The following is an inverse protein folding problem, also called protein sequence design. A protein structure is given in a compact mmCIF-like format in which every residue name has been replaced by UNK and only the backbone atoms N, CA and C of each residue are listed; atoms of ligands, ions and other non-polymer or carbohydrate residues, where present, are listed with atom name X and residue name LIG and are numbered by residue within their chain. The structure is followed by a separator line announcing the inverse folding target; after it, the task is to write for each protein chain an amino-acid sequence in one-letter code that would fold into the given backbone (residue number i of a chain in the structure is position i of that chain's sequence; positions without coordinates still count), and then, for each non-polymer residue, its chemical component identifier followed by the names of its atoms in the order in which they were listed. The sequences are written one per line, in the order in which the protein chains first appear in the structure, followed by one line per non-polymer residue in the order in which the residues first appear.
data_IF_964571452904
#
_entry.id   IF_964571452904
#
_cell.length_a   1.000
_cell.length_b   1.000
_cell.length_c   1.000
_cell.angle_alpha   90.00
_cell.angle_beta   90.00
_cell.angle_gamma   90.00
#
_symmetry.space_group_name_H-M   'P 1'
#
loop_
_entity.id
_entity.type
_entity.pdbx_description
1 polymer ?
#
# COMPACT_ATOMS: atom_id res chain seq x y z
N UNK A 1 70.35 23.21 -30.75
CA UNK A 1 71.16 24.17 -29.96
C UNK A 1 71.07 25.02 -29.98
N UNK A 2 70.25 25.93 -29.24
CA UNK A 2 69.99 26.15 -27.60
C UNK A 2 68.78 25.83 -26.88
N UNK A 3 69.23 25.49 -25.65
CA UNK A 3 68.07 25.08 -24.61
C UNK A 3 68.28 26.41 -23.52
N UNK A 4 66.65 26.69 -23.23
CA UNK A 4 66.74 26.92 -21.76
C UNK A 4 65.24 27.95 -21.56
N UNK A 5 63.97 26.94 -21.04
CA UNK A 5 63.65 26.91 -19.98
C UNK A 5 63.86 28.07 -18.83
N UNK A 6 62.41 27.99 -18.23
CA UNK A 6 61.26 28.40 -17.27
C UNK A 6 61.55 29.91 -17.03
N UNK A 7 59.96 30.54 -17.03
CA UNK A 7 59.56 30.65 -15.83
C UNK A 7 57.83 30.80 -15.80
N UNK A 8 57.35 30.49 -14.83
CA UNK A 8 56.38 30.64 -14.15
C UNK A 8 55.81 31.47 -13.57
N UNK A 9 54.52 32.23 -13.92
CA UNK A 9 53.95 33.28 -13.23
C UNK A 9 52.32 33.29 -13.58
N UNK A 10 51.81 32.59 -12.31
CA UNK A 10 50.58 31.96 -11.07
C UNK A 10 49.97 33.84 -10.98
N UNK A 11 48.37 33.56 -11.57
CA UNK A 11 47.89 35.00 -11.08
C UNK A 11 46.37 34.65 -11.03
N UNK A 12 45.65 33.84 -10.80
CA UNK A 12 44.40 33.87 -10.12
C UNK A 12 44.13 34.74 -9.37
N UNK A 13 42.52 35.09 -10.66
CA UNK A 13 41.83 36.06 -10.21
C UNK A 13 40.48 34.63 -10.08
N UNK A 14 40.03 34.65 -8.86
CA UNK A 14 39.13 33.80 -8.26
C UNK A 14 38.03 35.09 -7.64
N UNK A 15 36.87 34.87 -8.56
CA UNK A 15 35.83 36.04 -7.80
C UNK A 15 35.46 35.45 -6.49
N UNK A 16 35.67 35.97 -5.63
CA UNK A 16 34.60 35.47 -4.11
C UNK A 16 33.18 35.95 -4.33
N UNK A 17 32.57 34.68 -5.04
CA UNK A 17 31.01 35.15 -4.71
C UNK A 17 30.65 34.86 -3.60
N UNK A 18 29.96 36.20 -2.91
CA UNK A 18 28.95 35.87 -1.53
C UNK A 18 28.23 34.36 -1.27
N UNK A 19 28.85 34.13 -0.40
CA UNK A 19 28.27 32.32 0.15
C UNK A 19 27.25 33.00 0.96
N UNK A 20 25.93 33.03 0.41
CA UNK A 20 24.54 32.55 1.09
C UNK A 20 25.24 31.64 2.04
N UNK A 21 25.39 31.48 3.56
CA UNK A 21 24.64 29.98 4.24
C UNK A 21 23.49 29.67 4.21
N UNK A 22 23.23 28.86 2.97
CA UNK A 22 22.49 28.08 2.65
C UNK A 22 22.75 26.83 3.55
N UNK A 23 21.76 27.02 5.07
CA UNK A 23 21.79 25.79 5.20
C UNK A 23 20.49 24.76 5.12
N UNK A 24 21.91 23.71 4.37
CA UNK A 24 20.85 22.74 3.88
C UNK A 24 20.25 21.94 4.76
N UNK A 25 19.03 21.84 5.02
CA UNK A 25 18.47 21.07 5.90
C UNK A 25 18.61 19.70 5.42
N UNK A 26 19.28 18.79 5.50
CA UNK A 26 19.15 17.43 5.20
C UNK A 26 18.29 17.07 6.50
N UNK A 27 17.30 16.39 5.28
CA UNK A 27 15.75 15.42 5.58
C UNK A 27 16.30 14.92 6.57
N UNK A 28 15.96 14.82 8.06
CA UNK A 28 16.40 13.80 8.91
C UNK A 28 15.77 12.25 8.69
N UNK A 29 15.94 11.21 8.75
CA UNK A 29 16.01 10.03 7.89
C UNK A 29 15.22 9.36 8.82
N UNK A 30 14.14 9.68 10.03
CA UNK A 30 13.98 9.24 11.07
C UNK A 30 12.18 9.49 11.92
N UNK A 31 11.46 9.29 10.02
CA UNK A 31 9.69 9.14 10.36
C UNK A 31 9.12 8.97 9.43
N UNK A 32 9.72 8.31 8.72
CA UNK A 32 9.38 6.60 7.77
C UNK A 32 9.46 5.48 8.10
N UNK A 33 10.44 4.99 8.22
CA UNK A 33 10.46 3.89 9.47
C UNK A 33 9.93 3.53 10.24
N UNK A 34 8.69 4.15 11.39
CA UNK A 34 8.08 4.65 12.24
C UNK A 34 6.57 3.60 11.83
N UNK A 35 6.22 3.91 10.65
CA UNK A 35 4.57 3.95 10.39
C UNK A 35 4.93 2.56 9.89
N UNK A 36 6.27 2.26 9.04
CA UNK A 36 6.30 0.82 8.40
C UNK A 36 6.54 -0.42 9.40
N UNK A 37 7.47 -0.15 10.11
CA UNK A 37 7.43 -1.16 11.37
C UNK A 37 6.64 -1.09 12.58
N UNK A 38 5.61 -0.17 12.71
CA UNK A 38 4.57 -0.03 13.09
C UNK A 38 3.33 -1.40 12.58
N UNK A 39 3.11 -0.71 11.61
CA UNK A 39 1.90 -1.74 10.52
C UNK A 39 3.01 -2.75 10.58
N UNK A 40 4.26 -3.18 9.88
CA UNK A 40 4.45 -4.38 10.30
C UNK A 40 4.03 -5.67 11.72
N UNK A 41 4.86 -4.53 12.61
CA UNK A 41 4.61 -5.45 14.13
C UNK A 41 2.83 -5.43 14.53
N UNK A 42 2.35 -4.69 14.14
CA UNK A 42 0.66 -4.92 14.44
C UNK A 42 0.03 -5.62 13.43
N UNK A 43 0.78 -6.04 12.36
CA UNK A 43 0.04 -7.18 11.65
C UNK A 43 1.00 -8.64 12.10
N UNK A 44 1.92 -9.07 12.95
CA UNK A 44 2.60 -9.79 13.27
C UNK A 44 1.79 -10.16 15.01
N UNK A 45 1.55 -9.40 15.39
CA UNK A 45 0.77 -9.64 17.17
C UNK A 45 -0.40 -9.84 16.68
N UNK A 46 -1.09 -9.51 15.71
CA UNK A 46 -2.64 -10.47 15.13
C UNK A 46 -2.68 -11.40 14.74
N UNK A 47 -1.52 -12.31 14.46
CA UNK A 47 -1.32 -13.33 13.97
C UNK A 47 -1.29 -14.42 15.09
N UNK A 48 -1.34 -14.08 16.40
CA UNK A 48 -2.21 -15.29 17.83
C UNK A 48 -3.20 -14.67 18.33
N UNK A 49 -4.19 -15.08 17.39
CA UNK A 49 -5.74 -15.43 18.86
C UNK A 49 -6.85 -15.93 17.60
N UNK A 50 -6.70 -16.90 18.00
CA UNK A 50 -8.71 -17.56 17.05
C UNK A 50 -9.72 -16.40 17.34
N UNK A 51 -10.59 -16.15 17.15
CA UNK A 51 -11.72 -14.66 17.53
C UNK A 51 -12.61 -15.70 18.74
N UNK A 52 -11.85 -15.58 19.81
CA UNK A 52 -12.92 -16.23 21.23
C UNK A 52 -13.70 -15.06 21.29
N UNK A 53 -15.33 -15.28 21.23
CA UNK A 53 -16.34 -14.80 21.28
C UNK A 53 -16.69 -14.61 22.91
N UNK A 54 -15.86 -13.57 23.47
CA UNK A 54 -16.73 -13.20 24.89
C UNK A 54 -18.01 -12.46 24.90
N UNK A 55 -19.17 -13.58 24.66
CA UNK A 55 -20.37 -13.00 25.30
C UNK A 55 -20.08 -12.03 26.73
N UNK A 56 -20.23 -11.06 26.88
CA UNK A 56 -20.64 -10.30 28.14
C UNK A 56 -22.32 -10.61 28.56
N UNK A 57 -22.04 -11.31 29.88
CA UNK A 57 -22.85 -11.61 30.92
C UNK A 57 -23.22 -10.00 31.57
N UNK A 58 -24.39 -10.24 31.89
CA UNK A 58 -25.16 -8.58 32.46
C UNK A 58 -24.69 -8.31 33.65
N UNK A 59 -24.22 -7.39 34.01
CA UNK A 59 -24.51 -6.56 35.39
C UNK A 59 -25.01 -5.13 35.25
N UNK A 60 -25.75 -4.69 35.86
CA UNK A 60 -26.37 -3.59 35.41
C UNK A 60 -25.65 -2.66 36.41
N UNK A 61 -25.10 -1.36 35.65
CA UNK A 61 -25.05 -0.05 36.43
C UNK A 61 -25.55 1.27 35.28
N UNK A 62 -25.72 2.17 35.81
CA UNK A 62 -26.20 3.19 35.28
C UNK A 62 -25.75 4.09 34.70
N UNK A 63 -25.44 4.20 33.36
CA UNK A 63 -25.02 4.81 32.53
C UNK A 63 -25.57 5.68 31.32
N UNK A 64 -25.29 7.29 31.52
CA UNK A 64 -25.86 8.19 30.48
C UNK A 64 -26.05 7.74 29.13
N UNK A 65 -27.37 8.04 28.61
CA UNK A 65 -27.72 7.78 27.43
C UNK A 65 -27.08 8.12 26.81
N UNK A 66 -25.49 7.96 26.15
CA UNK A 66 -24.97 8.47 24.65
C UNK A 66 -25.72 7.97 23.76
N UNK A 67 -26.42 8.51 22.97
CA UNK A 67 -26.77 8.40 22.10
C UNK A 67 -25.63 8.67 20.66
N UNK A 68 -25.15 7.26 20.47
CA UNK A 68 -24.32 6.65 19.40
C UNK A 68 -25.24 6.87 18.49
N UNK A 69 -25.27 7.87 17.05
CA UNK A 69 -25.85 8.01 15.95
C UNK A 69 -25.75 6.94 15.43
N UNK A 70 -26.59 5.73 15.43
CA UNK A 70 -26.43 4.63 14.20
C UNK A 70 -25.67 5.37 12.60
N UNK A 71 -24.70 5.66 12.26
CA UNK A 71 -24.02 5.68 11.15
C UNK A 71 -24.39 4.38 11.18
N UNK A 72 -24.97 3.92 9.97
CA UNK A 72 -25.36 3.12 9.30
C UNK A 72 -24.25 2.03 9.42
N UNK A 73 -24.00 1.20 9.95
CA UNK A 73 -23.21 -0.42 10.27
C UNK A 73 -22.62 -0.42 9.21
N UNK A 74 -21.96 -0.23 8.11
CA UNK A 74 -21.27 -0.30 6.89
C UNK A 74 -19.95 -0.83 6.80
N UNK A 75 -19.50 -2.07 6.35
CA UNK A 75 -18.36 -2.54 6.13
C UNK A 75 -17.75 -2.30 4.77
N UNK A 76 -16.78 -2.11 4.48
CA UNK A 76 -15.60 -1.21 3.29
C UNK A 76 -14.35 -1.57 3.55
N UNK A 77 -13.80 -1.26 2.23
CA UNK A 77 -12.16 -1.59 2.68
C UNK A 77 -11.50 -0.15 1.83
N UNK A 78 -10.20 0.18 2.43
CA UNK A 78 -9.35 1.20 1.77
C UNK A 78 -8.01 0.78 1.67
N UNK A 79 -7.36 1.46 0.59
CA UNK A 79 -6.71 1.28 -0.13
C UNK A 79 -5.47 2.55 -0.19
N UNK A 80 -4.80 2.83 0.74
CA UNK A 80 -3.64 4.22 1.31
C UNK A 80 -2.53 3.84 0.94
N UNK A 81 -1.63 5.12 0.68
CA UNK A 81 -0.50 5.21 0.36
C UNK A 81 0.73 4.54 2.04
N UNK A 82 1.81 4.18 2.00
CA UNK A 82 2.71 4.26 2.60
C UNK A 82 3.72 5.02 2.70
N UNK A 83 4.84 4.89 3.42
CA UNK A 83 6.41 5.69 3.29
C UNK A 83 7.62 4.60 3.13
N UNK A 84 6.89 3.25 2.87
CA UNK A 84 7.58 2.43 2.99
C UNK A 84 7.74 1.57 1.36
N UNK A 85 8.71 0.76 1.13
CA UNK A 85 9.02 -0.02 -0.02
C UNK A 85 9.35 -1.01 0.81
N UNK A 86 9.07 -2.80 -0.52
CA UNK A 86 9.70 -3.66 0.11
C UNK A 86 11.09 -3.98 -0.13
N UNK A 87 11.45 -5.00 -0.06
CA UNK A 87 13.12 -5.45 -0.56
C UNK A 87 13.47 -4.77 -2.17
N UNK A 88 12.60 -5.28 -2.95
CA UNK A 88 13.36 -4.90 -4.10
C UNK A 88 12.99 -3.76 -4.45
N UNK A 89 11.98 -2.45 -3.85
CA UNK A 89 11.22 -1.21 -4.00
C UNK A 89 10.52 -0.94 -4.74
N UNK A 90 9.60 -1.91 -4.07
CA UNK A 90 7.89 -1.50 -4.86
C UNK A 90 7.59 -0.70 -3.23
N UNK A 91 6.77 0.18 -3.83
CA UNK A 91 6.08 0.93 -2.80
C UNK A 91 4.64 0.63 -2.48
N UNK A 92 5.07 -0.09 -0.61
CA UNK A 92 4.27 -0.55 -0.09
C UNK A 92 2.67 0.33 0.20
N UNK A 93 1.08 -0.42 -0.01
CA UNK A 93 -0.07 0.76 0.40
C UNK A 93 -0.88 -0.82 1.40
N UNK A 94 -1.35 0.32 2.20
CA UNK A 94 -2.37 0.07 3.54
C UNK A 94 -3.51 -0.50 3.12
N UNK A 95 -3.57 -1.95 2.58
CA UNK A 95 -5.49 -2.13 2.34
C UNK A 95 -5.80 -2.22 4.22
N UNK A 96 -7.09 -1.66 4.48
CA UNK A 96 -7.83 -1.93 5.76
C UNK A 96 -8.92 -2.35 5.66
N UNK A 97 -9.36 -2.95 6.39
CA UNK A 97 -10.56 -3.67 6.37
C UNK A 97 -11.38 -3.17 7.65
N UNK A 98 -12.47 -2.82 6.66
CA UNK A 98 -13.67 -2.15 8.01
C UNK A 98 -14.93 -3.46 8.40
N UNK A 99 -15.43 -3.42 9.41
CA UNK A 99 -16.41 -3.90 9.46
C UNK A 99 -17.39 -3.54 10.49
N UNK A 100 -18.52 -3.02 10.01
CA UNK A 100 -19.09 -2.15 10.61
C UNK A 100 -19.24 -1.06 11.54
N UNK A 101 -17.70 -0.05 10.23
CA UNK A 101 -17.16 0.85 10.77
C UNK A 101 -16.09 1.12 11.57
N UNK A 102 -15.23 -0.22 12.37
CA UNK A 102 -14.46 -0.49 13.22
C UNK A 102 -13.39 -0.65 12.15
N UNK A 103 -12.18 -0.81 12.62
CA UNK A 103 -11.05 -1.61 12.03
C UNK A 103 -11.25 -3.14 12.51
N UNK A 104 -11.38 -3.87 11.63
CA UNK A 104 -10.76 -5.41 12.14
C UNK A 104 -9.76 -5.95 11.46
N UNK A 105 -9.26 -5.29 10.35
CA UNK A 105 -7.72 -5.71 9.80
C UNK A 105 -6.84 -4.96 8.77
N UNK A 106 -5.47 -4.97 8.94
CA UNK A 106 -4.68 -4.31 8.02
C UNK A 106 -3.79 -5.72 7.50
N UNK A 107 -3.28 -5.08 6.03
CA UNK A 107 -2.26 -5.57 4.97
C UNK A 107 -1.16 -4.96 4.59
N UNK A 108 0.14 -5.34 4.67
CA UNK A 108 1.17 -4.28 3.67
C UNK A 108 0.65 -5.44 2.14
N UNK A 109 0.62 -4.13 0.85
CA UNK A 109 0.30 -4.73 -0.14
C UNK A 109 0.86 -4.44 -1.17
N UNK A 110 1.62 -4.78 -2.04
CA UNK A 110 1.89 -4.09 -3.47
C UNK A 110 1.02 -3.82 -4.30
N UNK A 111 1.09 -2.58 -5.40
CA UNK A 111 0.12 -2.26 -6.87
C UNK A 111 1.12 -1.71 -7.75
N UNK A 112 1.14 -2.52 -9.08
CA UNK A 112 2.16 -1.80 -9.50
C UNK A 112 3.91 -2.39 -9.57
N UNK A 113 4.50 -2.41 -10.53
CA UNK A 113 5.60 -2.83 -10.28
C UNK A 113 6.67 -1.54 -9.98
N UNK A 114 7.65 -1.43 -9.51
CA UNK A 114 8.87 -0.52 -9.02
C UNK A 114 8.85 0.69 -10.40
N UNK A 115 9.19 0.23 -11.41
CA UNK A 115 9.63 1.15 -12.41
C UNK A 115 8.60 1.47 -13.07
N UNK A 116 7.12 1.48 -12.48
CA UNK A 116 5.51 1.60 -13.51
C UNK A 116 5.10 3.23 -12.84
N UNK A 117 5.71 3.03 -11.54
CA UNK A 117 5.05 4.18 -10.52
C UNK A 117 4.15 5.59 -10.59
N UNK A 118 4.91 5.60 -11.97
CA UNK A 118 4.90 7.34 -12.44
C UNK A 118 3.80 6.82 -13.80
N UNK A 119 3.89 5.97 -14.44
CA UNK A 119 3.02 5.74 -15.45
C UNK A 119 1.32 5.51 -15.49
N UNK A 120 0.36 6.07 -16.54
CA UNK A 120 -0.72 6.73 -16.46
C UNK A 120 -1.12 5.27 -16.36
N UNK A 121 -2.25 5.44 -14.47
CA UNK A 121 -3.13 4.37 -13.84
C UNK A 121 -4.00 4.37 -14.74
N UNK A 122 -4.96 5.42 -15.73
CA UNK A 122 -6.39 5.03 -16.08
C UNK A 122 -6.03 4.49 -17.57
N UNK A 123 -4.97 4.13 -17.93
CA UNK A 123 -4.51 3.51 -19.23
C UNK A 123 -4.44 1.65 -18.43
N UNK A 124 -4.70 0.86 -19.71
CA UNK A 124 -4.47 -0.71 -19.73
C UNK A 124 -3.50 -1.00 -20.00
N UNK A 125 -2.63 -1.83 -19.92
CA UNK A 125 -1.59 -2.79 -20.02
C UNK A 125 -0.03 -1.88 -19.68
N UNK A 126 -0.15 -0.35 -18.93
CA UNK A 126 0.64 0.23 -18.13
C UNK A 126 1.49 -0.62 -17.35
N UNK A 127 0.85 -1.73 -16.70
CA UNK A 127 1.63 -1.86 -15.18
C UNK A 127 1.61 -1.39 -13.94
N UNK A 128 1.03 -0.15 -14.17
CA UNK A 128 0.89 0.68 -13.19
C UNK A 128 -0.05 0.63 -11.74
N UNK A 129 0.04 1.55 -10.82
CA UNK A 129 -0.79 0.85 -9.78
C UNK A 129 -2.39 1.41 -10.06
N UNK A 130 -2.96 0.80 -8.95
CA UNK A 130 -4.67 0.99 -9.54
C UNK A 130 -4.79 2.37 -9.21
N UNK A 131 -5.52 3.21 -10.32
CA UNK A 131 -5.65 4.31 -10.19
C UNK A 131 -7.23 4.78 -9.04
N UNK A 132 -6.95 5.91 -8.43
CA UNK A 132 -7.94 6.49 -7.06
C UNK A 132 -9.21 6.40 -7.77
N UNK A 133 -10.06 6.01 -6.72
CA UNK A 133 -11.52 6.00 -6.81
C UNK A 133 -11.89 5.17 -6.02
N UNK A 134 -13.42 4.74 -6.28
CA UNK A 134 -14.44 3.46 -5.47
C UNK A 134 -14.76 2.54 -6.86
N UNK A 135 -14.49 1.48 -5.67
CA UNK A 135 -14.43 -0.03 -6.36
C UNK A 135 -15.70 -0.42 -6.30
N UNK A 136 -16.34 -1.52 -6.73
CA UNK A 136 -17.57 -2.26 -6.05
C UNK A 136 -16.46 -3.67 -5.82
N UNK A 137 -17.19 -4.40 -4.85
CA UNK A 137 -16.25 -5.78 -4.66
C UNK A 137 -16.86 -6.96 -4.56
N UNK A 138 -16.72 -7.93 -5.49
CA UNK A 138 -17.00 -9.06 -6.30
C UNK A 138 -17.48 -9.72 -4.82
N UNK A 139 -18.33 -10.41 -5.10
CA UNK A 139 -19.23 -11.41 -3.92
C UNK A 139 -18.75 -12.79 -3.75
N UNK A 140 -17.87 -13.04 -5.37
CA UNK A 140 -17.53 -14.52 -5.60
C UNK A 140 -16.08 -14.51 -5.52
N UNK A 141 -15.38 -15.54 -5.07
CA UNK A 141 -14.00 -15.54 -5.50
C UNK A 141 -13.31 -16.48 -6.88
N UNK A 142 -12.78 -16.28 -7.60
CA UNK A 142 -12.38 -17.18 -9.23
C UNK A 142 -11.34 -17.60 -9.31
N UNK A 143 -11.01 -18.75 -9.57
CA UNK A 143 -9.30 -19.15 -9.84
C UNK A 143 -8.78 -18.03 -11.15
N UNK A 144 -7.28 -17.58 -10.47
CA UNK A 144 -6.56 -16.94 -11.31
C UNK A 144 -6.56 -17.58 -12.47
N UNK A 145 -6.25 -16.83 -13.42
CA UNK A 145 -6.76 -16.99 -15.10
C UNK A 145 -5.15 -16.60 -15.38
N UNK A 146 -4.09 -15.74 -14.46
CA UNK A 146 -2.74 -15.35 -15.08
C UNK A 146 -1.88 -16.22 -13.67
N UNK A 147 -0.39 -16.38 -14.19
CA UNK A 147 0.38 -17.14 -13.42
C UNK A 147 0.84 -15.78 -12.16
N UNK A 148 0.44 -15.00 -12.32
CA UNK A 148 0.70 -13.71 -11.58
C UNK A 148 -0.65 -13.41 -10.26
N UNK A 149 -1.25 -14.41 -10.80
CA UNK A 149 -2.79 -14.12 -10.05
C UNK A 149 -2.77 -15.08 -8.97
N UNK A 150 -2.25 -16.77 -8.91
CA UNK A 150 -2.32 -17.85 -8.02
C UNK A 150 -3.72 -18.38 -8.21
N UNK A 151 -4.04 -19.13 -7.72
CA UNK A 151 -5.08 -20.14 -7.41
C UNK A 151 -6.51 -19.21 -6.95
N UNK A 152 -6.11 -17.87 -6.72
CA UNK A 152 -7.48 -17.31 -6.13
C UNK A 152 -7.44 -16.01 -6.26
N UNK A 153 -8.59 -15.27 -7.11
CA UNK A 153 -8.88 -13.64 -7.07
C UNK A 153 -9.89 -13.30 -6.88
N UNK A 154 -9.71 -11.92 -6.24
CA UNK A 154 -10.95 -11.45 -5.90
C UNK A 154 -11.16 -10.32 -6.62
N UNK A 155 -12.20 -10.27 -7.33
CA UNK A 155 -12.44 -8.95 -8.54
C UNK A 155 -13.14 -7.81 -7.81
N UNK A 156 -11.95 -6.37 -8.26
CA UNK A 156 -12.80 -5.04 -7.90
C UNK A 156 -13.10 -4.64 -9.72
N UNK A 157 -14.06 -3.95 -9.33
CA UNK A 157 -14.89 -3.03 -10.41
C UNK A 157 -14.81 -1.35 -10.58
N UNK A 158 -13.98 -0.72 -10.92
CA UNK A 158 -13.89 0.90 -10.57
C UNK A 158 -15.43 1.48 -11.22
N UNK A 159 -16.15 2.56 -9.83
CA UNK A 159 -17.71 2.98 -10.60
C UNK A 159 -16.95 3.87 -11.19
N UNK A 160 -16.12 4.51 -12.18
CA UNK A 160 -15.45 5.67 -12.57
C UNK A 160 -14.89 5.13 -14.13
N UNK A 161 -14.96 6.07 -14.80
CA UNK A 161 -14.33 5.76 -16.17
C UNK A 161 -13.20 5.41 -15.73
N UNK A 162 -12.64 4.50 -16.41
CA UNK A 162 -11.15 4.07 -16.23
C UNK A 162 -10.65 3.45 -18.02
N UNK A 163 -9.78 3.27 -18.57
CA UNK A 163 -9.50 2.19 -19.37
C UNK A 163 -8.54 1.01 -19.27
N UNK A 164 -8.94 0.33 -17.76
CA UNK A 164 -8.20 -0.56 -16.43
C UNK A 164 -9.38 -1.52 -16.81
N UNK A 165 -9.00 -2.73 -17.02
CA UNK A 165 -9.69 -4.22 -16.61
C UNK A 165 -9.15 -4.90 -16.10
N UNK A 166 -9.90 -5.82 -15.54
CA UNK A 166 -9.03 -7.12 -15.04
C UNK A 166 -8.11 -6.87 -13.64
N UNK A 167 -9.10 -6.34 -12.91
CA UNK A 167 -8.44 -5.57 -11.74
C UNK A 167 -9.03 -6.55 -10.13
N UNK A 168 -8.02 -6.60 -9.43
CA UNK A 168 -8.67 -7.54 -8.14
C UNK A 168 -7.74 -7.58 -6.93
N UNK A 169 -7.75 -8.18 -6.01
CA UNK A 169 -7.14 -8.49 -4.79
C UNK A 169 -6.81 -10.24 -4.92
N UNK A 170 -5.34 -10.21 -5.01
CA UNK A 170 -4.64 -12.01 -4.93
C UNK A 170 -3.66 -12.02 -3.48
N UNK A 171 -3.11 -12.81 -3.89
CA UNK A 171 -1.80 -13.24 -3.66
C UNK A 171 -0.48 -12.92 -4.84
N UNK A 172 0.21 -11.93 -4.63
CA UNK A 172 1.55 -11.99 -5.47
C UNK A 172 2.64 -12.95 -4.92
N UNK A 173 2.38 -13.89 -5.60
CA UNK A 173 3.80 -15.30 -5.31
C UNK A 173 5.15 -15.05 -5.90
N UNK A 174 5.31 -13.55 -6.42
CA UNK A 174 6.70 -12.76 -6.82
C UNK A 174 7.19 -12.05 -5.72
N UNK A 175 6.09 -11.51 -4.42
CA UNK A 175 6.49 -10.57 -3.46
C UNK A 175 8.00 -10.86 -2.95
N UNK A 176 8.64 -10.01 -2.64
CA UNK A 176 9.95 -9.69 -2.52
C UNK A 176 11.15 -10.85 -2.95
N UNK A 177 11.11 -11.47 -4.45
CA UNK A 177 11.60 -12.21 -5.16
C UNK A 177 12.17 -11.46 -6.44
N UNK A 178 13.94 -11.50 -6.16
CA UNK A 178 14.32 -11.00 -7.26
C UNK A 178 14.18 -11.11 -8.63
N UNK A 179 12.94 -11.42 -9.08
CA UNK A 179 12.77 -11.90 -10.48
C UNK A 179 12.27 -11.12 -11.15
N UNK A 180 12.40 -9.72 -11.09
CA UNK A 180 11.85 -9.28 -12.10
C UNK A 180 10.04 -9.10 -11.85
N UNK A 181 9.84 -9.64 -10.97
CA UNK A 181 7.93 -9.77 -11.61
C UNK A 181 7.34 -9.41 -10.22
N UNK A 182 7.48 -8.96 -9.11
CA UNK A 182 7.17 -8.77 -7.37
C UNK A 182 6.57 -7.22 -8.30
N UNK A 183 5.76 -6.72 -7.68
CA UNK A 183 4.50 -5.39 -7.81
C UNK A 183 3.15 -5.82 -8.39
N UNK A 184 3.05 -6.80 -8.87
CA UNK A 184 2.33 -7.02 -10.13
C UNK A 184 1.62 -5.88 -11.03
N UNK A 185 0.53 -6.48 -12.14
CA UNK A 185 0.31 -5.66 -13.06
C UNK A 185 -0.24 -4.44 -12.95
N UNK A 186 -0.60 -4.11 -11.53
CA UNK A 186 -1.83 -3.18 -11.07
C UNK A 186 -2.68 -3.65 -10.16
N UNK A 187 -2.72 -5.01 -9.67
CA UNK A 187 -3.69 -5.45 -8.70
C UNK A 187 -3.38 -5.14 -7.43
N UNK A 188 -3.92 -5.15 -6.59
CA UNK A 188 -3.88 -5.40 -5.02
C UNK A 188 -3.04 -6.93 -4.23
N UNK A 189 -1.65 -7.09 -4.55
CA UNK A 189 -0.99 -8.32 -4.23
C UNK A 189 -1.11 -7.78 -2.71
N UNK A 190 -1.12 -9.09 -2.07
CA UNK A 190 -0.86 -9.98 -0.78
C UNK A 190 0.45 -10.64 -0.59
N UNK A 191 0.71 -10.73 0.64
CA UNK A 191 2.40 -11.02 0.58
C UNK A 191 2.04 -12.21 0.84
N UNK A 192 1.34 -12.80 1.35
CA UNK A 192 1.58 -14.64 1.65
C UNK A 192 0.00 -15.23 1.14
N UNK A 193 -0.33 -16.37 1.00
CA UNK A 193 -1.85 -17.13 1.00
C UNK A 193 -2.84 -16.79 2.27
N UNK A 194 -2.02 -16.86 3.31
CA UNK A 194 -2.77 -16.38 4.33
C UNK A 194 -3.48 -15.23 4.33
N UNK A 195 -2.77 -14.60 4.33
CA UNK A 195 -3.79 -12.72 4.25
C UNK A 195 -4.35 -12.94 3.22
N UNK A 196 -4.27 -13.43 1.91
CA UNK A 196 -5.35 -13.80 1.00
C UNK A 196 -6.65 -14.36 1.79
N UNK A 197 -6.39 -15.39 2.24
CA UNK A 197 -7.45 -16.24 3.27
C UNK A 197 -8.18 -15.27 4.20
N UNK A 198 -7.66 -14.55 4.96
CA UNK A 198 -8.45 -13.63 5.88
C UNK A 198 -8.87 -12.24 5.24
N UNK A 199 -8.51 -12.04 3.80
CA UNK A 199 -9.31 -10.59 3.49
C UNK A 199 -10.25 -11.30 2.57
N UNK A 200 -10.28 -12.81 2.07
CA UNK A 200 -11.95 -13.37 1.59
C UNK A 200 -12.63 -13.87 2.61
N UNK A 201 -12.28 -14.21 3.54
CA UNK A 201 -12.91 -14.53 5.20
C UNK A 201 -13.84 -13.43 5.27
N UNK A 202 -13.11 -12.47 5.49
CA UNK A 202 -13.57 -10.81 5.71
C UNK A 202 -14.99 -10.55 4.61
N UNK A 203 -14.10 -11.05 3.41
CA UNK A 203 -15.46 -10.16 2.26
C UNK A 203 -16.73 -10.90 2.59
N UNK A 204 -16.06 -12.51 2.45
CA UNK A 204 -17.43 -13.53 2.91
C UNK A 204 -18.19 -13.19 3.97
N UNK A 205 -18.02 -12.99 4.94
CA UNK A 205 -18.60 -12.45 6.13
C UNK A 205 -19.39 -11.34 6.48
N UNK A 206 -18.52 -9.76 5.75
CA UNK A 206 -18.98 -8.86 6.20
C UNK A 206 -19.54 -7.77 4.76
N UNK A 207 -19.60 -8.62 3.36
CA UNK A 207 -19.92 -8.27 2.57
C UNK A 207 -19.53 -6.61 2.10
N UNK A 208 -18.18 -6.29 2.30
CA UNK A 208 -17.99 -4.86 2.27
C UNK A 208 -18.70 -3.89 0.71
N UNK A 209 -19.04 -3.10 0.97
CA UNK A 209 -19.51 -2.46 0.27
C UNK A 209 -19.17 -1.80 -0.94
N UNK A 210 -17.24 -1.39 -0.77
CA UNK A 210 -16.74 -0.95 -1.68
C UNK A 210 -15.84 -0.70 -1.11
N UNK A 211 -14.50 -0.88 -1.97
CA UNK A 211 -13.01 -0.32 -2.10
C UNK A 211 -12.83 0.81 -2.32
N UNK A 212 -12.25 2.02 -1.29
CA UNK A 212 -11.81 2.86 -1.54
C UNK A 212 -10.52 2.80 -2.01
N UNK A 213 -9.82 3.14 -3.28
CA UNK A 213 -8.20 3.46 -3.48
C UNK A 213 -8.20 4.99 -3.28
N UNK A 214 -6.86 5.08 -2.91
CA UNK A 214 -6.32 6.90 -2.81
C UNK A 214 -4.64 6.41 -2.27
N UNK A 215 -4.04 6.10 -3.54
CA UNK A 215 -2.98 5.75 -3.55
C UNK A 215 -1.85 7.15 -3.91
N UNK A 216 -2.24 8.57 -4.09
CA UNK A 216 -1.66 9.26 -4.45
C UNK A 216 -1.68 10.58 -2.83
#
# INVERSE_FOLDING_TARGET
MFLRLSLVSLSLLMFAGCTAHANSLQPNPTNSNIDCQQIANSLEQNHVSPIRQSVPQNKAGKTSRQSYNSATSRSYMTLSPTKCTNAVGNPLYKLSLYANGQLVGTYLTVSGRADTQSKNRHRGGTKAPLPDGKYTVAKGITAGVEPEVGDRFLAIHPTFRTGRSALGIHYDPSFEKKNGEDGTSGCIGLRNKQELDQVLNYVRQYHPQYLQVKIL
#
